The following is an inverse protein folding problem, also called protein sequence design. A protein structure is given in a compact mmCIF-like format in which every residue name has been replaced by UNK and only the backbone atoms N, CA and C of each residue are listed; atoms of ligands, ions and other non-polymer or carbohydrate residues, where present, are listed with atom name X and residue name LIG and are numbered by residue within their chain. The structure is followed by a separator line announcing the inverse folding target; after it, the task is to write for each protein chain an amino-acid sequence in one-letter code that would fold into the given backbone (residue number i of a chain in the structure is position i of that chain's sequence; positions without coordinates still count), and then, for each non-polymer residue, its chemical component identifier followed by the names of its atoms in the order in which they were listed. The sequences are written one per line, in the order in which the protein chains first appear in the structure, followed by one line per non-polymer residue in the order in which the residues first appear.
data_IF_232375670367
#
_entry.id   IF_232375670367
#
_cell.length_a   1.000
_cell.length_b   1.000
_cell.length_c   1.000
_cell.angle_alpha   90.00
_cell.angle_beta   90.00
_cell.angle_gamma   90.00
#
_symmetry.space_group_name_H-M   'P 1'
#
loop_
_entity.id
_entity.type
_entity.pdbx_description
1 polymer ?
#
# COMPACT_ATOMS: atom_id res chain seq x y z
N UNK A 1 16.84 -1.87 -12.04
CA UNK A 1 17.22 -0.67 -11.34
C UNK A 1 17.38 -1.67 -10.03
N UNK A 2 18.63 -0.82 -9.32
CA UNK A 2 19.32 -1.96 -8.23
C UNK A 2 18.20 -1.40 -7.17
N UNK A 3 18.26 -2.13 -6.38
CA UNK A 3 17.11 -2.29 -4.99
C UNK A 3 17.65 -1.01 -4.59
N UNK A 4 16.50 -0.02 -3.85
CA UNK A 4 16.55 0.66 -3.05
C UNK A 4 17.58 0.75 -1.56
N UNK A 5 18.41 1.24 -1.52
CA UNK A 5 19.31 0.85 0.41
C UNK A 5 18.39 1.69 1.06
N UNK A 6 17.63 0.69 1.60
CA UNK A 6 16.88 1.78 2.83
C UNK A 6 18.09 1.81 3.93
N UNK A 7 19.01 1.13 3.84
CA UNK A 7 19.88 1.60 5.66
C UNK A 7 20.75 2.94 4.78
N UNK A 8 21.56 3.05 3.28
CA UNK A 8 21.66 4.48 2.77
C UNK A 8 20.24 5.80 3.08
N UNK A 9 18.87 5.55 3.22
CA UNK A 9 18.10 6.27 3.26
C UNK A 9 18.26 7.25 4.49
N UNK A 10 18.10 8.55 5.00
CA UNK A 10 18.15 8.97 6.22
C UNK A 10 16.98 8.96 7.00
N UNK A 11 15.78 8.77 5.92
CA UNK A 11 14.27 8.55 6.48
C UNK A 11 13.48 7.82 5.71
N UNK A 12 12.64 7.09 6.23
CA UNK A 12 11.99 6.03 6.15
C UNK A 12 10.38 6.04 6.38
N UNK A 13 9.83 6.16 5.73
CA UNK A 13 8.49 6.28 6.04
C UNK A 13 7.22 5.06 5.56
N UNK A 14 6.60 4.95 6.48
CA UNK A 14 5.61 3.80 6.46
C UNK A 14 4.31 4.10 7.45
N UNK A 15 3.08 3.61 7.39
CA UNK A 15 1.97 3.77 7.63
C UNK A 15 1.83 2.57 8.91
N UNK A 16 1.16 3.25 9.97
CA UNK A 16 0.05 2.18 11.12
C UNK A 16 -0.72 0.92 10.00
N UNK A 17 -1.40 1.41 9.18
CA UNK A 17 -1.87 0.19 8.55
C UNK A 17 -1.59 -0.96 8.10
N UNK A 18 -2.13 -1.54 7.22
CA UNK A 18 -2.01 -3.08 6.75
C UNK A 18 -0.57 -3.14 6.12
N UNK A 19 0.26 -2.05 5.30
CA UNK A 19 1.07 -2.24 4.73
C UNK A 19 2.63 -1.88 5.84
N UNK A 20 1.95 -1.07 6.66
CA UNK A 20 3.12 -0.39 7.39
C UNK A 20 3.52 -1.95 8.50
N UNK A 21 2.25 -2.27 9.43
CA UNK A 21 2.39 -3.85 9.82
C UNK A 21 3.28 -4.77 9.64
N UNK A 22 2.92 -4.95 7.80
CA UNK A 22 3.87 -5.63 7.47
C UNK A 22 5.71 -5.27 7.32
N UNK A 23 5.12 -3.78 7.16
CA UNK A 23 6.78 -3.71 7.08
C UNK A 23 7.66 -3.50 8.22
N UNK A 24 7.26 -3.31 8.93
CA UNK A 24 8.05 -3.17 10.62
C UNK A 24 7.82 -4.62 10.70
N UNK A 25 7.29 -5.95 10.66
CA UNK A 25 7.49 -6.96 10.83
C UNK A 25 8.55 -7.36 9.74
N UNK A 26 8.46 -7.08 8.61
CA UNK A 26 9.64 -7.16 7.84
C UNK A 26 11.19 -7.07 8.00
N UNK A 27 10.76 -5.50 8.69
CA UNK A 27 12.40 -5.10 8.84
C UNK A 27 13.08 -5.92 9.98
N UNK A 28 12.24 -6.26 11.17
CA UNK A 28 12.50 -6.90 12.30
C UNK A 28 13.12 -8.21 12.14
N UNK A 29 12.34 -8.81 10.97
CA UNK A 29 12.58 -10.12 10.56
C UNK A 29 14.21 -10.18 9.98
N UNK A 30 14.38 -9.27 9.04
CA UNK A 30 15.52 -8.90 7.85
C UNK A 30 16.70 -8.42 9.15
N UNK A 31 16.10 -8.50 10.54
CA UNK A 31 17.37 -7.92 11.90
C UNK A 31 17.86 -6.46 11.92
N UNK A 32 17.20 -5.44 10.47
CA UNK A 32 17.69 -4.20 10.38
C UNK A 32 17.24 -3.18 10.99
N UNK A 33 16.35 -3.45 12.15
CA UNK A 33 15.07 -2.66 13.13
C UNK A 33 16.01 -1.23 13.70
N UNK A 34 16.84 -2.09 14.59
CA UNK A 34 18.02 -1.40 15.07
C UNK A 34 18.08 0.38 14.13
N UNK A 35 18.65 -0.16 12.85
CA UNK A 35 19.00 0.99 11.78
C UNK A 35 17.59 1.92 11.19
N UNK A 36 16.56 0.73 11.06
CA UNK A 36 15.95 1.37 10.42
C UNK A 36 14.80 2.40 11.69
N UNK A 37 14.22 1.85 12.47
CA UNK A 37 13.21 2.65 13.42
C UNK A 37 13.88 3.69 14.02
N UNK A 38 14.87 4.26 14.27
CA UNK A 38 15.16 5.65 14.50
C UNK A 38 14.95 6.92 12.95
N UNK A 39 14.90 5.89 11.53
CA UNK A 39 14.89 6.93 10.77
C UNK A 39 13.12 7.24 10.23
N UNK A 40 12.20 6.35 11.05
CA UNK A 40 10.87 6.02 10.73
C UNK A 40 10.43 7.41 11.11
N UNK A 41 9.39 7.49 10.30
CA UNK A 41 8.74 8.74 9.49
C UNK A 41 7.36 8.41 9.54
N UNK A 42 6.14 8.27 10.51
CA UNK A 42 4.96 8.10 10.65
C UNK A 42 4.44 9.13 9.69
N UNK A 43 3.21 8.84 9.64
CA UNK A 43 1.91 9.32 8.71
C UNK A 43 0.79 9.74 9.97
N UNK A 44 0.33 10.90 10.14
CA UNK A 44 -0.49 11.79 10.66
C UNK A 44 -2.03 11.39 10.15
N UNK A 45 -2.93 10.53 11.46
CA UNK A 45 -4.57 10.49 11.23
C UNK A 45 -4.97 10.66 9.40
N UNK A 46 -4.97 9.88 8.24
CA UNK A 46 -5.72 10.27 7.13
C UNK A 46 -4.97 10.93 6.00
N UNK A 47 -3.50 10.72 6.35
CA UNK A 47 -2.18 11.22 5.28
C UNK A 47 -1.97 9.84 4.94
N UNK A 48 -1.13 9.92 4.01
CA UNK A 48 -0.25 9.13 2.76
C UNK A 48 1.20 9.21 2.73
N UNK A 49 1.69 8.06 2.74
CA UNK A 49 3.17 8.41 2.57
C UNK A 49 3.83 8.67 1.40
N UNK A 50 3.04 8.16 0.29
CA UNK A 50 3.13 9.35 -0.90
C UNK A 50 3.49 11.14 -0.45
N UNK A 51 2.53 11.85 -0.22
CA UNK A 51 2.45 12.61 0.26
C UNK A 51 3.66 13.23 1.20
N UNK A 52 3.76 12.38 2.65
CA UNK A 52 4.85 12.85 2.90
C UNK A 52 6.13 12.75 2.38
N UNK A 53 6.36 11.89 1.15
CA UNK A 53 7.93 11.85 0.29
C UNK A 53 7.81 12.81 -0.66
N UNK A 54 6.57 13.05 -1.33
CA UNK A 54 6.39 14.21 -2.18
C UNK A 54 6.96 15.20 -1.53
N UNK A 55 6.56 15.93 -0.17
CA UNK A 55 7.05 17.08 0.60
C UNK A 55 8.24 16.92 1.25
N UNK A 56 8.97 16.21 0.52
CA UNK A 56 10.18 15.88 1.76
C UNK A 56 10.30 15.77 2.94
N UNK A 57 9.17 15.20 3.69
CA UNK A 57 9.28 14.52 5.18
C UNK A 57 9.96 13.37 4.87
N UNK A 58 10.07 12.43 4.18
CA UNK A 58 10.69 11.30 4.19
C UNK A 58 11.48 11.30 2.95
N UNK A 59 12.62 10.61 2.66
CA UNK A 59 13.84 10.59 1.70
C UNK A 59 12.89 9.04 0.75
N UNK A 60 12.15 7.96 1.38
CA UNK A 60 11.75 6.48 0.78
C UNK A 60 10.28 6.53 1.53
N UNK A 61 9.45 5.53 0.92
CA UNK A 61 7.93 5.23 1.45
C UNK A 61 7.56 3.94 1.47
N UNK A 62 6.92 3.61 1.82
CA UNK A 62 6.39 2.07 1.38
C UNK A 62 4.79 2.01 1.97
N UNK A 63 3.94 2.23 0.94
CA UNK A 63 2.85 1.86 0.84
C UNK A 63 2.21 1.25 -0.19
N UNK A 64 0.28 0.84 0.18
CA UNK A 64 -0.09 -0.06 -1.18
C UNK A 64 0.11 0.43 -2.27
N UNK A 65 0.75 -0.18 -3.46
CA UNK A 65 0.86 0.41 -4.61
C UNK A 65 -0.26 1.24 -5.24
N UNK A 66 -2.03 0.65 -5.20
CA UNK A 66 -3.31 1.79 -5.41
C UNK A 66 -3.32 3.08 -4.24
N UNK A 67 -2.21 3.21 -3.33
CA UNK A 67 -2.30 4.49 -2.88
C UNK A 67 -0.38 5.49 -3.47
N UNK A 68 -0.34 4.68 -4.21
CA UNK A 68 1.07 5.62 -4.75
C UNK A 68 0.92 5.96 -5.74
N UNK A 69 0.49 5.11 -6.26
CA UNK A 69 0.50 5.72 -8.17
C UNK A 69 -0.47 6.61 -8.63
N UNK A 70 -0.90 7.22 -7.80
CA UNK A 70 -1.80 8.57 -8.19
C UNK A 70 -1.22 10.00 -7.30
N UNK A 71 0.10 9.57 -6.55
CA UNK A 71 0.67 11.01 -5.82
C UNK A 71 1.96 11.24 -6.69
N UNK A 72 1.16 13.04 -6.71
CA UNK A 72 2.51 14.01 -7.98
C UNK A 72 3.54 14.24 -7.11
N UNK A 73 4.45 14.03 -7.34
CA UNK A 73 5.87 14.40 -7.01
C UNK A 73 6.97 13.59 -6.12
N UNK A 74 6.26 11.99 -6.20
CA UNK A 74 6.68 11.03 -6.13
C UNK A 74 7.48 10.11 -7.44
N UNK A 75 8.59 9.56 -7.41
CA UNK A 75 8.91 8.64 -8.46
C UNK A 75 8.87 6.87 -7.36
N UNK A 76 7.55 6.44 -8.49
CA UNK A 76 7.14 5.06 -8.33
C UNK A 76 7.83 4.21 -8.68
N UNK A 77 8.71 3.79 -7.93
CA UNK A 77 9.94 2.67 -8.20
C UNK A 77 9.46 1.12 -8.27
N UNK A 78 8.20 0.74 -8.03
CA UNK A 78 7.79 -0.40 -7.94
C UNK A 78 7.35 -1.42 -7.22
N UNK A 79 6.53 -2.50 -7.20
CA UNK A 79 6.66 -3.15 -6.26
C UNK A 79 8.12 -3.97 -5.38
N UNK A 80 7.53 -4.88 -4.04
CA UNK A 80 9.19 -5.05 -3.26
C UNK A 80 9.27 -6.43 -4.22
N UNK A 81 10.63 -7.01 -3.95
CA UNK A 81 10.79 -8.66 -4.81
C UNK A 81 9.66 -9.58 -3.98
N UNK A 82 9.84 -10.23 -5.25
CA UNK A 82 8.55 -11.00 -4.83
C UNK A 82 9.06 -12.57 -3.77
N UNK A 83 10.26 -12.40 -3.20
CA UNK A 83 10.36 -13.17 -2.15
C UNK A 83 10.28 -12.44 -0.67
N UNK A 84 9.73 -11.39 -0.91
CA UNK A 84 9.69 -10.60 0.60
C UNK A 84 8.34 -9.66 0.09
N UNK A 85 7.54 -9.61 -1.48
CA UNK A 85 6.44 -8.97 -1.82
C UNK A 85 5.30 -9.75 -0.43
N UNK A 86 4.23 -8.78 0.14
CA UNK A 86 3.50 -9.13 0.60
C UNK A 86 1.84 -8.63 -0.56
N UNK A 87 1.05 -9.50 -0.65
CA UNK A 87 -0.16 -8.74 -1.35
C UNK A 87 -1.66 -8.80 -0.44
N UNK A 88 -1.85 -7.80 -0.68
CA UNK A 88 -3.68 -7.43 0.54
C UNK A 88 -4.51 -7.95 -0.02
N UNK A 89 -5.54 -9.21 0.05
CA UNK A 89 -6.73 -9.29 -0.97
C UNK A 89 -7.52 -8.66 -0.57
N UNK A 90 -8.23 -7.50 -0.77
CA UNK A 90 -9.65 -7.10 -0.55
C UNK A 90 -11.00 -8.00 -1.25
N UNK A 91 -11.39 -8.23 -0.21
CA UNK A 91 -13.10 -8.92 0.07
C UNK A 91 -13.84 -8.09 0.67
N UNK A 92 -15.22 -8.16 -0.30
CA UNK A 92 -16.15 -8.05 0.37
C UNK A 92 -17.29 -8.76 0.87
N UNK A 93 -18.27 -8.63 1.58
CA UNK A 93 -18.99 -9.84 1.91
C UNK A 93 -20.64 -8.81 2.41
N UNK A 94 -22.03 -10.06 2.05
CA UNK A 94 -23.08 -9.03 2.28
C UNK A 94 -23.73 -9.70 3.97
N UNK A 95 -24.23 -8.52 4.30
CA UNK A 95 -24.57 -8.77 5.87
C UNK A 95 -26.06 -9.67 5.90
N UNK A 96 -25.98 -10.77 6.35
CA UNK A 96 -27.22 -11.65 5.99
C UNK A 96 -28.81 -10.95 6.45
N UNK A 97 -28.73 -9.81 7.22
CA UNK A 97 -29.92 -8.85 7.25
C UNK A 97 -29.62 -8.05 6.70
N UNK A 98 -29.22 -7.86 5.31
CA UNK A 98 -28.94 -6.29 4.96
C UNK A 98 -30.56 -6.21 3.94
N UNK A 99 -31.05 -4.72 4.49
CA UNK A 99 -32.26 -4.12 3.71
C UNK A 99 -32.19 -4.17 2.35
N UNK A 100 -31.11 -4.63 1.15
CA UNK A 100 -31.40 -4.29 -0.23
C UNK A 100 -30.17 -5.61 -0.63
N UNK A 101 -30.08 -6.75 -0.65
CA UNK A 101 -29.45 -7.61 -0.72
C UNK A 101 -29.30 -7.60 -2.15
N UNK A 102 -30.52 -7.64 -2.83
CA UNK A 102 -30.22 -7.70 -4.62
C UNK A 102 -29.50 -6.76 -4.94
N UNK A 103 -29.57 -5.11 -4.36
CA UNK A 103 -28.49 -3.89 -4.47
C UNK A 103 -27.15 -4.58 -4.87
N UNK A 104 -26.86 -4.95 -3.26
CA UNK A 104 -25.65 -5.11 -2.76
C UNK A 104 -24.54 -6.44 -3.82
N UNK A 105 -26.05 -7.05 -3.98
CA UNK A 105 -25.30 -8.03 -5.34
C UNK A 105 -25.09 -8.14 -6.47
N UNK A 106 -25.77 -7.06 -6.87
CA UNK A 106 -25.75 -6.17 -8.46
C UNK A 106 -24.25 -5.77 -8.07
N UNK A 107 -24.22 -4.72 -7.18
CA UNK A 107 -22.89 -4.27 -6.80
C UNK A 107 -21.57 -5.08 -6.99
N UNK A 108 -21.73 -6.25 -6.30
CA UNK A 108 -20.63 -6.81 -6.37
C UNK A 108 -20.14 -7.71 -7.36
N UNK A 109 -21.53 -8.18 -8.53
CA UNK A 109 -21.11 -8.45 -9.57
C UNK A 109 -20.64 -7.49 -10.68
N UNK A 110 -20.71 -6.53 -10.52
CA UNK A 110 -20.35 -4.94 -11.45
C UNK A 110 -18.46 -5.38 -10.98
N UNK A 111 -18.46 -5.47 -9.63
CA UNK A 111 -17.04 -5.14 -9.44
C UNK A 111 -16.17 -6.30 -10.23
N UNK A 112 -16.96 -7.56 -11.11
CA UNK A 112 -16.32 -8.35 -11.91
C UNK A 112 -16.26 -8.19 -12.84
N UNK A 113 -16.84 -7.06 -13.57
CA UNK A 113 -16.72 -6.65 -14.66
C UNK A 113 -15.53 -6.45 -15.37
N UNK A 114 -15.15 -6.34 -16.77
CA UNK A 114 -14.42 -6.19 -17.28
C UNK A 114 -14.05 -4.93 -16.85
N UNK A 115 -15.11 -3.97 -16.91
CA UNK A 115 -14.92 -2.16 -16.80
C UNK A 115 -14.10 -2.13 -15.85
N UNK A 116 -14.86 -2.51 -14.47
CA UNK A 116 -14.59 -2.57 -13.41
C UNK A 116 -12.85 -3.02 -13.03
N UNK A 117 -12.64 -3.73 -13.70
CA UNK A 117 -11.29 -4.72 -13.78
C UNK A 117 -10.54 -3.37 -14.24
N UNK A 118 -10.73 -3.43 -15.13
CA UNK A 118 -9.44 -1.85 -16.20
C UNK A 118 -9.63 -0.83 -15.17
N UNK A 119 -10.51 -0.30 -14.48
CA UNK A 119 -10.27 0.73 -13.60
C UNK A 119 -9.46 0.09 -12.34
N UNK A 120 -9.52 -0.73 -11.85
CA UNK A 120 -8.81 -1.39 -10.98
C UNK A 120 -7.60 -1.46 -11.01
N UNK A 121 -7.30 -2.17 -12.56
CA UNK A 121 -5.80 -1.95 -12.77
C UNK A 121 -4.95 -0.67 -13.59
N UNK A 122 -5.68 0.47 -13.39
CA UNK A 122 -5.28 1.59 -14.13
C UNK A 122 -4.87 2.35 -11.99
N UNK A 123 -5.62 2.04 -11.82
CA UNK A 123 -5.43 2.24 -9.92
C UNK A 123 -4.47 1.23 -9.09
N UNK A 124 -4.11 0.68 -9.80
CA UNK A 124 -2.87 -0.21 -9.11
C UNK A 124 -3.18 -1.46 -8.20
N UNK A 125 -4.30 -1.88 -8.70
CA UNK A 125 -5.01 -3.12 -8.18
C UNK A 125 -5.07 -4.38 -8.90
N UNK A 126 -4.42 -5.64 -8.43
CA UNK A 126 -4.51 -6.66 -9.42
C UNK A 126 -5.78 -6.86 -9.52
N UNK A 127 -6.46 -8.13 -10.26
CA UNK A 127 -7.73 -8.49 -10.35
C UNK A 127 -7.55 -10.40 -10.26
N UNK A 128 -8.27 -10.40 -9.89
CA UNK A 128 -8.39 -12.28 -9.54
C UNK A 128 -8.98 -12.85 -11.37
#
# INVERSE_FOLDING_TARGET
MAPVDQLAAETVGYTSGPSGVYMAGLIEKMGIAAEVNPKHRGVPSGGTIGTIVASGGAEIGFQQVSELVHIAGIDYIGPLPPDIQCITVFSCGLQAGASQPDAAKALMAFLTTPVAKNVMTKHGLETA
#
